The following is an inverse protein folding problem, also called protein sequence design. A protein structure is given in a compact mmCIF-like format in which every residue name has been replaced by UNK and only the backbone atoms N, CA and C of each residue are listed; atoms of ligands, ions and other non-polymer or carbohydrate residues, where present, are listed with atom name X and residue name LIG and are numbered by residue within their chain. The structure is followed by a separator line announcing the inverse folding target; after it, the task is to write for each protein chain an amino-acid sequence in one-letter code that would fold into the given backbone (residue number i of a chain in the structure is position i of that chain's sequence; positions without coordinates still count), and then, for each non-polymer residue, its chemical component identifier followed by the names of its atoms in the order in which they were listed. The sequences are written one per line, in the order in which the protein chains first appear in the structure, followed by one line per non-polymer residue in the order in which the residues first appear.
data_IF_828243047532
#
_entry.id   IF_828243047532
#
_cell.length_a   1.000
_cell.length_b   1.000
_cell.length_c   1.000
_cell.angle_alpha   90.00
_cell.angle_beta   90.00
_cell.angle_gamma   90.00
#
_symmetry.space_group_name_H-M   'P 1'
#
loop_
_entity.id
_entity.type
_entity.pdbx_description
1 polymer ?
#
# COMPACT_ATOMS: atom_id res chain seq x y z
N UNK A 1 13.21 -2.86 13.61
CA UNK A 1 12.46 -2.86 12.53
C UNK A 1 11.33 -1.81 12.36
N UNK A 2 11.00 -1.04 11.58
CA UNK A 2 10.55 -0.21 11.73
C UNK A 2 8.39 -0.41 11.38
N UNK A 3 8.08 0.19 12.31
CA UNK A 3 6.67 -0.06 12.60
C UNK A 3 5.66 1.25 11.89
N UNK A 4 4.94 1.37 11.11
CA UNK A 4 4.22 2.45 11.10
C UNK A 4 2.26 2.23 10.93
N UNK A 5 1.84 2.81 11.99
CA UNK A 5 0.39 2.95 12.12
C UNK A 5 -0.23 3.85 11.64
N UNK A 6 -1.71 4.29 10.93
CA UNK A 6 -2.08 5.21 10.95
C UNK A 6 -3.69 4.95 11.08
N UNK A 7 -4.64 5.99 11.09
CA UNK A 7 -5.74 5.96 11.48
C UNK A 7 -6.33 7.06 10.55
N UNK A 8 -7.52 7.11 9.54
CA UNK A 8 -8.24 8.38 9.40
C UNK A 8 -9.56 7.99 9.09
N UNK A 9 -10.68 9.14 9.07
CA UNK A 9 -11.84 8.99 8.89
C UNK A 9 -11.80 9.69 7.65
N UNK A 10 -12.49 9.11 6.74
CA UNK A 10 -12.96 9.97 5.35
C UNK A 10 -14.47 9.60 4.90
N UNK A 11 -14.49 10.26 3.89
CA UNK A 11 -16.58 10.60 3.71
C UNK A 11 -16.15 9.62 2.48
N UNK A 12 -15.55 8.63 2.15
CA UNK A 12 -15.64 7.71 0.93
C UNK A 12 -15.94 6.52 1.27
N UNK A 13 -16.70 6.06 0.64
CA UNK A 13 -17.09 4.52 1.33
C UNK A 13 -15.83 3.47 1.07
N UNK A 14 -16.43 2.62 2.74
CA UNK A 14 -15.41 1.11 2.37
C UNK A 14 -15.26 0.45 1.20
N UNK A 15 -16.04 0.36 0.70
CA UNK A 15 -16.21 -0.41 -0.86
C UNK A 15 -14.83 0.61 -2.04
N UNK A 16 -15.02 1.41 -1.86
CA UNK A 16 -14.25 2.78 -2.89
C UNK A 16 -13.38 3.10 -2.25
N UNK A 17 -12.56 2.82 -1.27
CA UNK A 17 -11.39 3.00 -0.33
C UNK A 17 -10.49 1.70 -0.74
N UNK A 18 -11.31 0.53 -0.13
CA UNK A 18 -10.69 -0.38 -0.64
C UNK A 18 -10.48 -1.38 -2.08
N UNK A 19 -11.21 -0.85 -3.04
CA UNK A 19 -10.87 -0.63 -4.83
C UNK A 19 -9.82 0.33 -4.77
N UNK A 20 -9.62 1.31 -4.56
CA UNK A 20 -8.50 1.84 -4.76
C UNK A 20 -7.34 1.87 -4.29
N UNK A 21 -7.16 0.97 -2.91
CA UNK A 21 -5.70 0.46 -2.24
C UNK A 21 -5.50 -0.90 -3.33
N UNK A 22 -6.96 -1.35 -3.78
CA UNK A 22 -6.40 -2.78 -4.49
C UNK A 22 -5.90 -2.58 -5.75
N UNK A 23 -6.13 -1.51 -6.47
CA UNK A 23 -5.85 -0.79 -7.73
C UNK A 23 -4.51 -0.78 -8.11
N UNK A 24 -3.92 -2.03 -8.01
CA UNK A 24 -2.01 -1.31 -8.17
C UNK A 24 -1.92 -1.06 -9.25
N UNK A 25 -2.01 -1.27 -10.58
CA UNK A 25 -1.99 -0.64 -11.56
C UNK A 25 -1.97 0.33 -12.19
N UNK A 26 -2.93 1.43 -11.26
CA UNK A 26 -3.11 2.65 -11.21
C UNK A 26 -1.78 3.49 -10.20
N UNK A 27 -1.23 2.82 -9.30
CA UNK A 27 -0.86 3.69 -8.25
C UNK A 27 0.31 5.03 -9.03
N UNK A 28 1.20 4.22 -10.03
CA UNK A 28 1.98 5.10 -10.82
C UNK A 28 1.39 7.01 -11.21
N UNK A 29 -0.31 6.54 -11.48
CA UNK A 29 -1.25 7.77 -11.59
C UNK A 29 -1.05 9.18 -10.43
N UNK A 30 -0.63 8.37 -9.39
CA UNK A 30 -0.49 9.21 -7.93
C UNK A 30 0.23 8.87 -7.18
N UNK A 31 0.99 8.18 -7.38
CA UNK A 31 2.34 7.96 -5.99
C UNK A 31 3.83 8.59 -6.81
N UNK A 32 3.94 9.54 -6.86
CA UNK A 32 5.48 9.69 -7.62
C UNK A 32 5.73 9.46 -7.34
N UNK A 33 6.57 8.14 -5.97
CA UNK A 33 8.04 7.08 -5.85
C UNK A 33 7.46 5.50 -6.88
N UNK A 34 6.22 5.59 -7.54
CA UNK A 34 5.83 4.61 -8.08
C UNK A 34 6.35 4.43 -9.41
N UNK A 35 7.62 3.77 -10.01
CA UNK A 35 7.45 3.68 -11.38
C UNK A 35 6.53 3.05 -12.07
N UNK A 36 5.78 2.13 -11.25
CA UNK A 36 4.81 0.84 -12.36
C UNK A 36 4.41 -0.06 -11.26
N UNK A 37 3.32 -0.73 -10.90
CA UNK A 37 2.35 -1.86 -10.07
C UNK A 37 2.05 -2.48 -11.26
N UNK A 38 1.81 -4.09 -10.87
CA UNK A 38 1.74 -4.83 -11.94
C UNK A 38 0.57 -6.23 -11.05
N UNK A 39 -0.04 -6.89 -11.13
CA UNK A 39 -1.01 -7.75 -10.44
C UNK A 39 -0.69 -9.45 -11.88
N UNK A 40 0.14 -9.94 -10.40
CA UNK A 40 0.89 -11.02 -11.09
C UNK A 40 -0.55 -12.49 -11.29
N UNK A 41 -1.04 -12.36 -9.77
CA UNK A 41 -2.07 -13.30 -9.95
C UNK A 41 -3.39 -12.56 -9.27
N UNK A 42 -4.53 -13.18 -9.37
CA UNK A 42 -5.91 -12.47 -8.44
C UNK A 42 -6.99 -13.53 -8.57
N UNK A 43 -7.58 -13.40 -7.29
CA UNK A 43 -8.95 -13.77 -6.98
C UNK A 43 -9.46 -13.54 -6.08
N UNK A 44 -10.68 -13.47 -5.54
CA UNK A 44 -11.61 -13.06 -4.75
C UNK A 44 -11.00 -12.55 -3.43
N UNK A 45 -10.04 -13.22 -3.16
CA UNK A 45 -9.57 -14.24 -1.51
C UNK A 45 -8.38 -13.87 -1.75
N UNK A 46 -7.12 -13.56 -3.16
CA UNK A 46 -5.90 -13.54 -2.99
C UNK A 46 -5.85 -12.68 -4.22
N UNK A 47 -4.25 -11.72 -3.43
CA UNK A 47 -3.72 -11.48 -4.93
C UNK A 47 -2.45 -11.40 -4.66
N UNK A 48 -1.48 -11.66 -5.91
CA UNK A 48 -0.03 -11.10 -6.12
C UNK A 48 0.71 -10.34 -6.66
N UNK A 49 0.89 -8.81 -6.35
CA UNK A 49 1.17 -7.81 -6.77
C UNK A 49 2.87 -7.46 -6.94
N UNK A 50 3.53 -6.75 -8.24
CA UNK A 50 4.40 -5.98 -8.13
C UNK A 50 4.34 -4.70 -8.22
N UNK A 51 5.32 -4.09 -7.77
CA UNK A 51 5.13 -2.20 -7.01
C UNK A 51 7.10 -1.95 -7.40
N UNK A 52 6.86 -1.06 -8.08
CA UNK A 52 8.51 -0.87 -8.83
C UNK A 52 8.47 0.46 -7.75
N UNK A 53 9.60 1.06 -7.34
CA UNK A 53 10.27 2.21 -6.72
C UNK A 53 11.14 2.82 -7.06
N UNK A 54 10.97 3.83 -7.75
CA UNK A 54 11.62 4.52 -8.55
C UNK A 54 11.36 6.13 -8.27
N UNK A 55 12.77 6.27 -7.44
CA UNK A 55 12.37 7.27 -6.36
C UNK A 55 13.77 7.93 -5.47
N UNK A 56 14.36 9.12 -6.10
CA UNK A 56 15.83 9.27 -5.61
C UNK A 56 16.98 8.75 -5.60
N UNK A 57 16.72 8.31 -7.15
CA UNK A 57 18.16 7.36 -7.59
C UNK A 57 17.84 5.74 -7.34
N UNK A 58 16.39 5.71 -6.18
CA UNK A 58 16.29 4.22 -5.94
C UNK A 58 15.70 3.83 -7.15
N UNK A 59 16.19 2.23 -7.98
CA UNK A 59 15.32 1.61 -8.45
C UNK A 59 14.99 -0.20 -8.33
N UNK A 60 13.94 -0.38 -7.10
CA UNK A 60 13.96 -1.71 -7.17
C UNK A 60 12.20 -1.92 -6.82
N UNK A 61 12.55 -3.25 -7.34
CA UNK A 61 11.18 -3.77 -7.34
C UNK A 61 10.22 -4.71 -6.14
N UNK A 62 9.47 -4.63 -5.85
CA UNK A 62 8.93 -5.51 -4.38
C UNK A 62 7.58 -6.24 -4.81
N UNK A 63 7.21 -7.82 -4.40
CA UNK A 63 6.51 -8.13 -4.86
C UNK A 63 5.63 -8.99 -3.45
N UNK A 64 4.64 -8.55 -3.02
CA UNK A 64 3.49 -8.98 -2.23
C UNK A 64 2.88 -9.74 -2.34
N UNK A 65 2.14 -11.20 -1.29
CA UNK A 65 0.96 -11.94 -1.28
C UNK A 65 0.04 -11.64 -0.43
N UNK A 66 -1.38 -10.60 -1.25
CA UNK A 66 -2.20 -10.46 -0.29
C UNK A 66 -3.24 -11.23 -0.36
N UNK A 67 -3.75 -11.27 1.12
CA UNK A 67 -4.96 -11.87 1.16
C UNK A 67 -6.20 -10.47 2.08
N UNK A 68 -6.97 -10.84 0.46
CA UNK A 68 -8.39 -9.92 0.46
C UNK A 68 -9.60 -10.94 1.62
N UNK A 69 -10.03 -9.69 2.24
CA UNK A 69 -11.68 -9.94 2.49
C UNK A 69 -12.21 -8.33 2.08
N UNK A 70 -13.11 -8.86 0.78
CA UNK A 70 -13.51 -7.75 0.47
C UNK A 70 -13.96 -6.38 0.74
N UNK A 71 -13.64 -5.74 0.75
CA UNK A 71 -14.33 -4.41 1.07
C UNK A 71 -13.98 -4.15 2.61
N UNK A 72 -13.19 -4.86 3.10
CA UNK A 72 -13.16 -4.44 4.97
C UNK A 72 -11.45 -5.00 5.33
N UNK A 73 -10.54 -5.63 4.52
CA UNK A 73 -8.89 -5.95 4.85
C UNK A 73 -8.63 -6.38 3.63
N UNK A 74 -7.12 -6.02 3.85
CA UNK A 74 -6.28 -6.36 2.85
C UNK A 74 -4.69 -7.14 3.46
N UNK A 75 -4.41 -7.79 4.00
CA UNK A 75 -3.23 -8.23 4.54
C UNK A 75 -2.21 -8.74 3.54
N UNK A 76 -1.20 -7.88 3.84
CA UNK A 76 0.48 -7.87 2.84
C UNK A 76 1.42 -8.91 3.70
N UNK A 77 1.95 -9.45 2.87
CA UNK A 77 3.30 -10.46 3.39
C UNK A 77 4.04 -9.94 2.04
N UNK A 78 5.82 -10.31 2.31
CA UNK A 78 6.56 -10.19 1.32
C UNK A 78 6.60 -11.24 0.41
N UNK A 79 6.87 -11.37 -0.68
CA UNK A 79 7.36 -12.66 -1.42
C UNK A 79 9.06 -12.34 -1.95
N UNK A 80 9.32 -10.98 -2.18
CA UNK A 80 10.41 -10.70 -3.18
C UNK A 80 10.26 -9.38 -2.84
N UNK A 81 11.94 -8.88 -2.80
CA UNK A 81 12.38 -7.57 -2.74
C UNK A 81 13.45 -7.14 -1.49
N UNK A 82 14.27 -5.82 -1.62
CA UNK A 82 15.42 -5.77 -0.98
C UNK A 82 14.66 -5.33 0.85
N UNK A 83 14.07 -5.93 1.24
CA UNK A 83 13.58 -6.02 2.64
C UNK A 83 13.75 -7.51 3.25
N UNK A 84 14.35 -7.78 4.15
CA UNK A 84 15.12 -8.73 5.55
C UNK A 84 13.24 -9.00 5.83
N UNK A 85 12.50 -8.05 5.85
CA UNK A 85 10.91 -8.38 6.23
C UNK A 85 9.87 -7.38 5.79
N UNK A 86 8.59 -7.16 5.92
CA UNK A 86 7.86 -6.53 5.26
C UNK A 86 6.26 -7.37 5.30
N UNK A 87 5.47 -6.68 6.59
CA UNK A 87 4.07 -7.41 6.44
C UNK A 87 3.17 -6.62 6.81
N UNK A 88 1.97 -5.81 6.90
CA UNK A 88 1.45 -4.87 6.90
C UNK A 88 0.00 -5.27 6.74
N UNK A 89 -1.36 -4.38 7.41
CA UNK A 89 -2.56 -4.78 7.07
C UNK A 89 -3.53 -3.21 6.80
N UNK A 90 -4.24 -3.68 5.39
CA UNK A 90 -5.27 -2.16 5.30
C UNK A 90 -6.48 -2.78 6.24
N UNK A 91 -7.33 -1.97 6.61
CA UNK A 91 -8.40 -2.18 7.30
C UNK A 91 -9.64 -0.85 7.05
N UNK A 92 -10.46 -1.55 6.32
CA UNK A 92 -11.73 -0.65 5.86
C UNK A 92 -13.09 -0.77 6.54
N UNK A 93 -13.19 0.17 7.86
CA UNK A 93 -14.32 0.04 8.20
C UNK A 93 -15.59 1.02 7.91
N UNK A 94 -16.76 0.22 7.74
CA UNK A 94 -18.10 1.49 6.92
C UNK A 94 -18.40 2.44 7.99
N UNK A 95 -18.80 3.30 8.38
CA UNK A 95 -19.54 4.13 9.22
C UNK A 95 -21.01 5.02 8.61
N UNK A 96 -22.03 3.84 9.16
CA UNK A 96 -22.84 4.10 8.45
C UNK A 96 -23.06 4.35 6.84
N UNK A 97 -23.64 5.47 6.56
CA UNK A 97 -23.80 6.22 5.17
C UNK A 97 -22.98 7.32 4.60
N UNK A 98 -21.93 7.46 5.37
CA UNK A 98 -21.38 9.09 5.84
C UNK A 98 -19.85 8.80 4.84
N UNK A 99 -19.43 7.20 5.32
CA UNK A 99 -17.92 7.23 5.12
C UNK A 99 -17.28 5.67 5.53
N UNK A 100 -15.92 5.83 5.99
CA UNK A 100 -15.06 4.89 6.60
C UNK A 100 -14.28 5.26 7.67
N UNK A 101 -13.78 4.74 8.62
CA UNK A 101 -12.63 4.44 9.11
C UNK A 101 -11.23 3.18 8.40
N UNK A 102 -10.31 4.06 8.10
CA UNK A 102 -9.03 3.91 7.11
C UNK A 102 -8.03 3.25 8.31
N UNK A 103 -7.65 1.79 8.22
CA UNK A 103 -6.43 1.96 9.10
C UNK A 103 -5.67 0.98 8.62
N UNK A 104 -4.08 1.61 8.33
CA UNK A 104 -3.11 0.87 8.18
C UNK A 104 -1.73 0.83 9.07
N UNK A 105 -1.42 -0.15 8.72
CA UNK A 105 -0.31 -0.87 9.95
C UNK A 105 0.86 -1.60 8.75
N UNK A 106 1.83 -1.14 9.33
CA UNK A 106 3.16 -2.09 8.38
C UNK A 106 4.00 -1.75 9.37
N UNK A 107 5.00 -2.99 9.37
CA UNK A 107 6.26 -3.33 9.70
C UNK A 107 7.15 -3.94 8.17
N UNK A 108 8.26 -3.59 8.56
CA UNK A 108 9.46 -3.83 7.27
C UNK A 108 10.69 -3.74 8.60
N UNK A 109 11.65 -4.15 7.93
CA UNK A 109 13.01 -4.17 7.73
C UNK A 109 13.99 -4.20 6.97
N UNK A 110 15.47 -3.69 6.87
CA UNK A 110 16.04 -3.84 5.76
C UNK A 110 17.03 -4.30 5.96
N UNK A 111 18.51 -5.04 5.56
CA UNK A 111 19.51 -5.74 5.46
C UNK A 111 20.58 -5.62 3.97
N UNK A 112 21.76 -5.75 5.10
CA UNK A 112 22.75 -5.80 3.55
C UNK A 112 23.01 -4.10 3.14
N UNK A 113 23.79 -4.11 1.71
CA UNK A 113 24.02 -3.16 1.55
C UNK A 113 22.99 -2.05 0.71
N UNK A 114 22.01 -3.22 -0.03
CA UNK A 114 20.97 -2.66 -0.75
C UNK A 114 19.99 -2.33 0.07
N UNK A 115 19.10 -3.36 0.74
CA UNK A 115 18.47 -2.58 1.54
C UNK A 115 18.57 -1.16 2.13
N UNK A 116 19.80 -1.37 3.02
CA UNK A 116 20.71 0.28 3.54
C UNK A 116 20.08 1.30 2.65
N UNK A 117 20.79 1.26 1.59
CA UNK A 117 20.42 2.40 0.28
C UNK A 117 18.90 2.48 0.15
N UNK A 118 18.00 1.37 0.45
CA UNK A 118 16.43 1.82 0.13
C UNK A 118 15.76 2.30 1.41
N UNK A 119 15.97 2.14 2.46
CA UNK A 119 15.44 2.25 3.82
C UNK A 119 15.18 3.58 3.92
N UNK A 120 16.13 4.69 3.59
CA UNK A 120 15.44 5.76 3.76
C UNK A 120 14.55 6.63 2.64
N UNK A 121 14.80 6.01 1.38
CA UNK A 121 13.80 6.14 0.27
C UNK A 121 12.33 5.52 0.67
N UNK A 122 12.35 4.49 1.29
CA UNK A 122 11.11 3.63 1.91
C UNK A 122 10.72 4.37 3.11
N UNK A 123 11.21 4.66 3.89
CA UNK A 123 11.16 5.23 5.49
C UNK A 123 10.04 7.03 4.73
N UNK A 124 10.08 7.55 3.95
CA UNK A 124 9.34 8.29 3.02
C UNK A 124 8.28 8.08 2.55
N UNK A 125 7.86 7.15 1.74
CA UNK A 125 6.90 6.56 1.28
C UNK A 125 6.43 5.99 2.13
N UNK A 126 6.51 5.32 3.36
CA UNK A 126 5.66 4.69 4.39
C UNK A 126 5.12 6.14 5.44
N UNK A 127 5.61 6.67 5.32
CA UNK A 127 5.08 7.85 6.09
C UNK A 127 3.84 8.67 5.29
N UNK A 128 4.22 8.67 4.01
CA UNK A 128 3.04 9.63 3.19
C UNK A 128 2.00 8.32 2.62
N UNK A 129 2.51 7.04 2.42
CA UNK A 129 1.07 6.61 2.11
C UNK A 129 -0.23 6.32 2.20
N UNK A 130 -0.39 6.42 3.11
CA UNK A 130 -2.31 6.32 3.29
C UNK A 130 -2.67 7.98 2.62
N UNK A 131 -1.95 9.27 3.35
CA UNK A 131 -2.25 10.26 2.84
C UNK A 131 -2.38 10.65 0.97
N UNK A 132 -1.70 9.78 0.95
CA UNK A 132 -1.51 10.09 -0.85
C UNK A 132 -2.74 9.49 -1.16
N UNK A 133 -3.35 8.20 -0.53
CA UNK A 133 -4.49 7.39 -1.36
C UNK A 133 -6.04 8.20 -1.05
N UNK A 134 -5.71 8.85 0.83
CA UNK A 134 -6.81 9.84 0.51
C UNK A 134 -7.07 10.82 -0.35
N UNK A 135 -6.35 11.71 -0.35
CA UNK A 135 -5.91 12.83 -1.37
C UNK A 135 -6.80 12.37 -3.27
N UNK A 136 -5.92 10.86 -3.21
CA UNK A 136 -6.18 10.29 -4.97
C UNK A 136 -8.27 10.21 -4.35
N UNK A 137 -8.37 9.34 -3.56
CA UNK A 137 -9.92 9.55 -3.33
C UNK A 137 -10.91 11.27 -3.57
N UNK A 138 -10.60 11.79 -2.81
CA UNK A 138 -10.79 13.33 -3.13
C UNK A 138 -10.90 13.67 -4.04
N UNK A 139 -9.57 13.37 -5.17
CA UNK A 139 -9.42 14.33 -6.14
C UNK A 139 -10.52 13.61 -7.67
N UNK A 140 -10.90 11.77 -6.87
CA UNK A 140 -11.38 11.39 -8.23
C UNK A 140 -13.35 11.45 -7.97
N UNK A 141 -13.60 12.01 -6.38
CA UNK A 141 -15.15 12.08 -5.89
C UNK A 141 -15.61 11.07 -5.49
N UNK A 142 -14.73 9.81 -4.92
CA UNK A 142 -15.20 8.87 -4.60
C UNK A 142 -16.71 9.05 -3.54
#
# INVERSE_FOLDING_TARGET
MKHVVRSILVTHPAAKMYALVNDVPSYPEFLPWCGGGRILEQSDTHMQAAVDIAYLGVQQTFTTHNTLVPNERIDLALLSGPFSRLSGQWRFKQLGDVGCKVEFELNYAFEGLIGNLVAPVFDRIASSFVDAFVRRADALHL
#
